data_IF_378629317846
#
_entry.id   IF_378629317846
#
_cell.length_a   1.000
_cell.length_b   1.000
_cell.length_c   1.000
_cell.angle_alpha   90.00
_cell.angle_beta   90.00
_cell.angle_gamma   90.00
#
_symmetry.space_group_name_H-M   'P 1'
#
loop_
_entity.id
_entity.type
_entity.pdbx_description
1 polymer ?
#
# COMPACT_ATOMS: atom_id res chain seq x y z
N UNK A 1 17.00 -20.02 -10.33
CA UNK A 1 15.92 -18.67 -10.83
C UNK A 1 16.71 -19.19 -12.02
N UNK A 2 15.61 -19.25 -13.24
CA UNK A 2 15.56 -19.34 -14.50
C UNK A 2 16.08 -17.92 -15.22
N UNK A 3 17.28 -18.06 -16.08
CA UNK A 3 17.66 -16.49 -16.92
C UNK A 3 16.39 -15.86 -17.18
N UNK A 4 15.34 -16.49 -17.96
CA UNK A 4 14.02 -15.47 -18.12
C UNK A 4 13.53 -14.94 -17.17
N UNK A 5 13.08 -15.63 -16.17
CA UNK A 5 12.44 -14.87 -14.61
C UNK A 5 13.61 -13.98 -14.27
N UNK A 6 14.59 -13.68 -13.88
CA UNK A 6 15.48 -12.88 -13.72
C UNK A 6 15.67 -11.66 -14.96
N UNK A 7 15.49 -11.84 -16.29
CA UNK A 7 15.46 -10.47 -17.13
C UNK A 7 13.58 -10.23 -17.61
N UNK A 8 12.28 -10.82 -16.83
CA UNK A 8 11.39 -10.48 -16.56
C UNK A 8 11.40 -9.34 -15.43
N UNK A 9 11.88 -10.31 -14.13
CA UNK A 9 12.00 -9.52 -13.61
C UNK A 9 12.37 -8.20 -13.84
N UNK A 10 14.08 -7.77 -14.13
CA UNK A 10 14.45 -6.65 -14.68
C UNK A 10 13.97 -5.65 -15.38
N UNK A 11 12.78 -6.36 -16.60
CA UNK A 11 12.23 -5.05 -17.33
C UNK A 11 10.83 -5.00 -16.32
N UNK A 12 10.33 -5.49 -15.72
CA UNK A 12 9.20 -5.20 -14.93
C UNK A 12 9.75 -3.96 -13.93
N UNK A 13 10.98 -4.21 -13.19
CA UNK A 13 11.50 -3.23 -12.55
C UNK A 13 11.45 -1.65 -13.39
N UNK A 14 12.46 -1.90 -14.56
CA UNK A 14 12.79 -0.94 -15.22
C UNK A 14 11.35 0.08 -15.59
N UNK A 15 10.30 -0.51 -16.03
CA UNK A 15 9.04 -0.20 -16.50
C UNK A 15 8.23 0.35 -15.15
N UNK A 16 8.74 -0.08 -13.99
CA UNK A 16 8.12 0.74 -12.99
C UNK A 16 8.95 1.85 -12.71
N UNK A 17 10.14 1.93 -12.87
CA UNK A 17 11.20 2.96 -12.80
C UNK A 17 10.54 4.27 -13.74
N UNK A 18 10.13 4.24 -14.38
CA UNK A 18 9.72 4.88 -15.88
C UNK A 18 8.34 5.55 -15.66
N UNK A 19 7.65 4.95 -14.85
CA UNK A 19 6.76 5.30 -14.23
C UNK A 19 6.48 7.20 -13.55
N UNK A 20 5.55 7.79 -13.50
CA UNK A 20 5.88 8.90 -12.71
C UNK A 20 5.56 8.36 -11.71
N UNK A 21 5.57 9.06 -10.34
CA UNK A 21 5.38 8.78 -8.83
C UNK A 21 4.24 9.40 -8.58
N UNK A 22 2.91 8.61 -7.70
CA UNK A 22 1.63 9.25 -7.73
C UNK A 22 1.25 9.16 -6.04
N UNK A 23 1.82 10.77 -5.58
CA UNK A 23 1.20 10.88 -3.83
C UNK A 23 -0.13 10.55 -4.00
N UNK A 24 -0.42 9.12 -2.84
CA UNK A 24 -1.53 8.93 -2.47
C UNK A 24 -2.12 8.30 -1.34
N UNK A 25 -3.06 7.84 -0.96
CA UNK A 25 -3.20 7.40 0.38
C UNK A 25 -3.82 6.25 -0.19
N UNK A 26 -3.29 4.50 0.46
CA UNK A 26 -3.96 3.59 -0.33
C UNK A 26 -3.91 2.27 0.93
N UNK A 27 -4.43 1.17 0.54
CA UNK A 27 -4.41 0.52 1.49
C UNK A 27 -3.98 -1.04 1.58
N UNK A 28 -3.46 -1.92 2.84
CA UNK A 28 -3.24 -2.62 2.73
C UNK A 28 -4.43 -4.05 3.72
N UNK A 29 -4.61 -5.30 3.58
CA UNK A 29 -5.13 -5.77 4.37
C UNK A 29 -3.99 -6.60 5.81
N UNK A 30 -3.03 -6.25 6.02
CA UNK A 30 -2.31 -6.51 7.19
C UNK A 30 -1.91 -5.08 8.23
N UNK A 31 -2.67 -5.81 9.50
CA UNK A 31 -1.91 -4.78 10.40
C UNK A 31 -1.04 -6.12 11.11
N UNK A 32 -0.14 -4.94 12.01
CA UNK A 32 0.91 -5.69 13.09
C UNK A 32 0.49 -4.94 14.63
N UNK A 33 -0.58 -5.59 15.21
CA UNK A 33 -1.49 -4.99 16.24
C UNK A 33 -0.30 -5.39 17.21
N UNK A 34 1.31 -5.68 16.93
CA UNK A 34 2.39 -5.59 18.50
C UNK A 34 3.21 -4.54 18.25
N UNK A 35 2.97 -3.69 17.63
CA UNK A 35 3.85 -2.45 17.69
C UNK A 35 2.79 -1.47 18.25
N UNK A 36 3.43 -0.59 19.73
CA UNK A 36 3.14 -0.10 20.91
C UNK A 36 3.62 1.47 20.67
N UNK A 37 4.76 1.25 19.53
CA UNK A 37 6.05 2.70 19.60
C UNK A 37 5.87 2.84 17.85
N UNK A 38 5.73 3.83 17.12
CA UNK A 38 6.63 3.85 16.01
C UNK A 38 7.96 3.88 15.80
N UNK A 39 7.84 2.72 14.49
CA UNK A 39 9.13 1.76 14.14
C UNK A 39 9.73 2.79 12.94
N UNK A 40 10.59 2.40 12.19
CA UNK A 40 10.83 2.17 10.68
C UNK A 40 11.19 0.84 10.41
N UNK A 41 10.36 0.68 9.00
CA UNK A 41 10.66 -0.41 8.84
C UNK A 41 10.77 -0.30 7.14
N UNK A 42 11.88 -1.29 6.16
CA UNK A 42 12.22 -1.25 5.22
C UNK A 42 11.60 -2.33 4.21
N UNK A 43 11.24 -1.47 3.37
CA UNK A 43 10.41 -3.35 2.09
C UNK A 43 11.62 -3.56 1.15
N UNK A 44 12.55 -4.69 1.72
CA UNK A 44 13.26 -5.29 0.78
C UNK A 44 12.76 -6.16 -0.87
N UNK A 45 11.47 -5.89 -0.94
CA UNK A 45 10.95 -6.07 -2.08
C UNK A 45 9.43 -5.49 -2.76
N UNK A 46 8.91 -5.28 -4.23
CA UNK A 46 7.85 -4.35 -3.80
C UNK A 46 6.85 -4.24 -2.69
N UNK A 47 6.57 -3.56 -2.68
CA UNK A 47 5.18 -3.02 -1.43
C UNK A 47 4.21 -2.62 -2.43
N UNK A 48 3.14 -3.43 -2.58
CA UNK A 48 2.13 -3.64 -2.94
C UNK A 48 0.73 -2.77 -2.41
N UNK A 49 0.31 -1.61 -2.65
CA UNK A 49 -1.17 -1.54 -2.07
C UNK A 49 -2.16 -1.18 -3.05
N UNK A 50 -3.65 -1.03 -2.55
CA UNK A 50 -4.78 -0.60 -3.89
C UNK A 50 -5.06 0.13 -3.22
N UNK A 51 -6.24 0.96 -4.11
CA UNK A 51 -6.61 2.30 -3.82
C UNK A 51 -8.63 2.16 -3.54
N UNK A 52 -8.38 0.61 -3.16
CA UNK A 52 -9.99 0.11 -2.90
C UNK A 52 -9.49 -0.98 -1.47
N UNK A 53 -10.03 -0.65 -0.71
CA UNK A 53 -10.30 -1.37 0.79
C UNK A 53 -11.02 -2.47 0.64
N UNK A 54 -12.01 -2.97 -0.42
CA UNK A 54 -12.25 -4.36 -0.68
C UNK A 54 -11.07 -5.25 -1.26
N UNK A 55 -10.41 -4.70 -1.91
CA UNK A 55 -9.68 -5.86 -3.03
C UNK A 55 -8.64 -5.89 -1.51
N UNK A 56 -7.78 -4.06 -0.96
CA UNK A 56 -6.56 -4.67 0.16
C UNK A 56 -6.66 -5.58 1.28
N UNK A 57 -8.01 -6.01 1.30
CA UNK A 57 -8.39 -6.83 2.56
C UNK A 57 -9.13 -8.12 2.17
N UNK A 58 -8.95 -7.95 1.03
CA UNK A 58 -10.53 -9.40 0.61
C UNK A 58 -11.77 -9.33 1.13
N UNK A 59 -12.46 -8.26 0.54
CA UNK A 59 -13.92 -8.07 1.34
C UNK A 59 -13.85 -7.93 2.90
N UNK A 60 -12.80 -7.15 3.59
CA UNK A 60 -12.91 -6.77 5.03
C UNK A 60 -13.20 -8.25 5.77
N UNK A 61 -12.12 -9.72 5.09
CA UNK A 61 -12.58 -10.72 5.62
C UNK A 61 -12.02 -10.93 7.28
N UNK A 62 -10.85 -10.02 7.33
CA UNK A 62 -10.70 -9.56 8.84
C UNK A 62 -10.74 -7.81 8.65
N UNK A 63 -11.22 -7.27 9.63
CA UNK A 63 -11.26 -6.42 10.02
C UNK A 63 -10.10 -5.60 10.43
N UNK A 64 -9.36 -5.23 9.22
CA UNK A 64 -7.92 -5.09 9.72
C UNK A 64 -7.45 -4.33 8.25
N UNK A 65 -7.01 -3.11 8.53
CA UNK A 65 -6.63 -2.28 7.40
C UNK A 65 -5.39 -1.26 7.49
N UNK A 66 -4.34 -1.89 6.89
CA UNK A 66 -3.39 -0.61 6.93
C UNK A 66 -3.57 0.12 5.76
N UNK A 67 -3.03 1.48 6.54
CA UNK A 67 -3.26 2.62 5.42
C UNK A 67 -1.88 3.38 5.26
N UNK A 68 -1.57 3.59 3.94
CA UNK A 68 -0.40 4.12 3.18
C UNK A 68 -0.43 5.48 2.58
N UNK A 69 0.31 5.97 3.41
CA UNK A 69 0.37 7.44 3.08
C UNK A 69 1.64 8.04 2.39
N UNK A 70 1.48 7.34 1.04
CA UNK A 70 2.72 7.74 0.11
C UNK A 70 3.11 8.70 -0.86
N UNK A 71 4.19 9.24 -1.13
CA UNK A 71 3.84 9.94 -2.03
C UNK A 71 4.99 9.64 -3.47
N UNK A 72 5.47 8.18 -3.70
CA UNK A 72 6.82 7.78 -4.54
C UNK A 72 5.85 6.64 -4.97
N UNK A 73 4.41 6.07 -4.92
CA UNK A 73 3.78 4.89 -5.06
C UNK A 73 3.91 5.01 -7.05
N UNK A 74 4.20 3.93 -7.56
CA UNK A 74 3.43 3.52 -8.72
C UNK A 74 2.23 3.16 -9.39
N UNK A 75 1.24 3.85 -9.52
CA UNK A 75 -0.06 4.27 -10.00
C UNK A 75 -0.23 2.80 -11.32
N UNK A 76 -0.93 1.92 -11.38
CA UNK A 76 -0.90 0.62 -12.39
C UNK A 76 -2.01 0.66 -12.70
N UNK A 77 -3.72 1.44 -11.91
CA UNK A 77 -4.65 0.96 -12.52
C UNK A 77 -4.87 1.65 -13.84
N UNK A 78 -4.02 2.72 -13.90
CA UNK A 78 -4.57 3.26 -15.46
C UNK A 78 -3.90 1.93 -16.87
N UNK A 79 -2.83 1.37 -16.24
CA UNK A 79 -2.07 0.18 -17.10
C UNK A 79 -2.83 -1.20 -17.24
N UNK A 80 -3.10 -1.29 -16.26
CA UNK A 80 -4.22 -2.49 -15.80
C UNK A 80 -5.68 -2.51 -16.42
N UNK A 81 -6.25 -1.42 -16.75
CA UNK A 81 -7.80 -1.16 -16.98
C UNK A 81 -8.29 -2.34 -18.01
N UNK A 82 -7.29 -3.11 -19.53
CA UNK A 82 -7.53 -3.80 -19.83
C UNK A 82 -7.54 -5.23 -19.38
N UNK A 83 -7.04 -5.25 -18.16
CA UNK A 83 -6.64 -6.53 -17.35
C UNK A 83 -7.54 -7.56 -17.54
N UNK A 84 -7.56 -8.65 -18.30
CA UNK A 84 -8.82 -9.79 -18.87
C UNK A 84 -9.44 -10.29 -17.23
N UNK A 85 -9.18 -10.05 -15.71
CA UNK A 85 -9.88 -10.65 -14.64
C UNK A 85 -10.29 -9.67 -13.96
N UNK A 86 -9.61 -8.99 -12.92
CA UNK A 86 -9.80 -7.23 -12.51
C UNK A 86 -8.75 -6.46 -11.88
N UNK A 87 -9.18 -5.20 -12.34
CA UNK A 87 -8.07 -4.28 -11.93
C UNK A 87 -7.79 -4.09 -10.68
N UNK A 88 -7.05 -4.67 -9.84
CA UNK A 88 -6.58 -4.73 -9.00
C UNK A 88 -6.34 -3.01 -7.62
N UNK A 89 -6.67 -1.88 -8.66
CA UNK A 89 -6.50 -0.42 -8.63
C UNK A 89 -5.00 -0.18 -7.93
N UNK A 90 -3.87 -1.16 -8.36
CA UNK A 90 -2.62 -1.39 -7.43
C UNK A 90 -1.80 0.20 -7.78
N UNK A 91 -0.88 0.14 -6.32
CA UNK A 91 -0.32 1.39 -6.47
C UNK A 91 0.73 0.68 -5.93
N UNK A 92 2.27 0.36 -6.42
CA UNK A 92 3.34 -0.48 -6.69
C UNK A 92 4.39 0.62 -5.83
N UNK A 93 5.36 0.14 -4.91
CA UNK A 93 6.15 0.76 -4.05
C UNK A 93 7.35 0.22 -4.07
N UNK A 94 8.19 1.15 -4.88
CA UNK A 94 10.05 0.26 -5.39
C UNK A 94 10.47 -0.75 -4.47
N UNK A 95 11.55 -1.66 -4.39
CA UNK A 95 12.64 -1.93 -3.29
C UNK A 95 13.04 -0.71 -2.69
N UNK A 96 13.14 -1.57 -1.45
CA UNK A 96 14.33 -0.21 -0.55
C UNK A 96 12.88 1.17 0.09
N UNK A 97 12.15 0.74 -0.09
CA UNK A 97 11.04 1.83 0.41
C UNK A 97 10.93 1.98 2.13
N UNK A 98 11.29 3.15 2.42
CA UNK A 98 10.85 3.16 4.01
C UNK A 98 9.59 3.28 4.41
N UNK A 99 8.93 3.17 5.78
CA UNK A 99 7.78 3.51 5.72
C UNK A 99 8.00 3.81 7.71
N UNK A 100 7.27 4.63 8.22
CA UNK A 100 7.43 4.88 9.36
C UNK A 100 5.75 4.54 9.88
N UNK A 101 6.27 2.91 10.53
CA UNK A 101 5.03 2.05 11.14
C UNK A 101 4.46 2.74 12.34
N UNK A 102 2.80 3.35 12.17
CA UNK A 102 2.65 3.63 13.85
C UNK A 102 2.35 2.76 14.43
N UNK A 103 1.80 2.76 15.86
CA UNK A 103 1.13 1.77 16.37
C UNK A 103 -0.64 1.42 15.97
N UNK A 104 -1.55 0.86 15.98
CA UNK A 104 -2.87 0.00 15.79
C UNK A 104 -3.56 0.82 16.21
N UNK A 105 -4.46 1.27 15.41
CA UNK A 105 -6.18 1.81 16.62
C UNK A 105 -7.12 1.48 15.85
N UNK A 106 -8.17 1.33 16.75
CA UNK A 106 -9.26 1.33 16.27
C UNK A 106 -10.31 2.71 15.69
N UNK A 107 -10.87 2.11 14.52
CA UNK A 107 -11.51 3.35 13.60
C UNK A 107 -12.70 2.74 13.06
N UNK A 108 -13.53 3.16 13.44
CA UNK A 108 -15.16 2.83 13.14
C UNK A 108 -15.34 1.72 13.01
N UNK A 109 -14.59 0.67 14.34
CA UNK A 109 -15.02 -0.82 14.00
C UNK A 109 -14.36 -1.56 13.26
N UNK A 110 -13.09 -1.42 12.83
CA UNK A 110 -11.63 -1.84 12.34
C UNK A 110 -10.56 -1.37 12.80
N UNK A 111 -9.38 -2.48 12.55
CA UNK A 111 -8.35 -1.90 13.19
C UNK A 111 -7.21 -1.26 12.30
N UNK A 112 -7.13 -0.33 11.74
CA UNK A 112 -6.29 0.68 11.49
C UNK A 112 -4.50 0.57 11.55
N UNK A 113 -3.94 0.60 10.95
CA UNK A 113 -2.37 0.84 11.11
C UNK A 113 -1.93 1.73 9.93
N UNK A 114 -1.23 2.95 10.76
CA UNK A 114 -0.74 4.00 9.20
C UNK A 114 0.64 3.93 8.85
N UNK A 115 0.76 3.40 7.96
CA UNK A 115 2.24 3.56 7.26
C UNK A 115 2.47 5.19 6.67
N UNK A 116 3.28 5.81 7.16
CA UNK A 116 4.38 6.90 6.09
C UNK A 116 5.31 6.54 5.44
N UNK A 117 5.23 6.90 4.75
CA UNK A 117 6.12 6.79 3.30
C UNK A 117 7.46 7.97 4.09
N UNK A 118 9.00 7.10 3.96
CA UNK A 118 9.64 8.22 4.07
C UNK A 118 10.92 8.11 3.12
N UNK A 119 11.48 9.39 2.74
CA UNK A 119 12.74 9.60 2.44
C UNK A 119 13.91 9.86 3.02
N UNK A 120 14.86 9.13 2.39
CA UNK A 120 16.16 9.22 2.92
C UNK A 120 17.21 10.90 2.53
N UNK A 121 16.66 12.00 3.46
CA UNK A 121 17.78 13.27 3.11
C UNK A 121 18.66 13.50 2.36
N UNK A 122 19.17 14.50 1.40
CA UNK A 122 20.11 14.45 0.21
C UNK A 122 21.14 13.71 0.84
N UNK A 123 21.58 14.63 1.55
CA UNK A 123 22.72 13.69 2.76
C UNK A 123 23.19 12.62 3.20
N UNK A 124 21.81 11.96 3.28
CA UNK A 124 22.00 10.45 3.39
C UNK A 124 21.88 10.55 4.87
N UNK A 125 21.50 11.26 5.76
CA UNK A 125 21.91 11.34 7.31
C UNK A 125 20.58 11.22 8.05
N UNK A 126 19.48 11.54 7.55
CA UNK A 126 17.99 11.22 7.99
C UNK A 126 16.94 10.69 6.94
N UNK A 127 16.18 10.37 7.94
CA UNK A 127 14.79 9.93 7.58
C UNK A 127 13.38 11.05 7.79
N UNK A 128 12.99 11.71 6.43
CA UNK A 128 11.60 12.47 6.35
C UNK A 128 10.50 12.06 6.26
N UNK A 129 9.69 12.17 6.68
CA UNK A 129 8.05 12.23 6.62
C UNK A 129 8.48 12.46 4.42
N UNK A 130 8.34 11.83 3.73
CA UNK A 130 7.86 11.59 1.89
C UNK A 130 6.87 12.50 1.74
N UNK A 131 5.80 12.51 2.25
CA UNK A 131 4.70 13.02 2.22
C UNK A 131 4.11 13.91 3.54
N UNK A 132 4.09 14.83 4.08
CA UNK A 132 3.98 15.15 5.50
C UNK A 132 2.76 15.89 5.33
N UNK A 133 1.79 15.40 6.52
CA UNK A 133 0.17 15.21 6.18
C UNK A 133 0.26 16.25 7.58
N UNK A 134 -0.50 17.76 7.38
CA UNK A 134 -0.55 18.59 8.69
C UNK A 134 -2.14 18.13 9.41
N UNK A 135 -2.64 17.51 9.21
CA UNK A 135 -3.69 16.78 10.00
C UNK A 135 -4.08 15.18 9.24
N UNK A 136 -4.90 14.76 10.30
CA UNK A 136 -5.38 13.39 9.53
C UNK A 136 -6.37 13.56 8.65
N UNK A 137 -7.21 14.66 8.79
CA UNK A 137 -7.94 15.28 7.36
C UNK A 137 -8.22 14.28 6.44
N UNK A 138 -6.86 14.33 5.46
CA UNK A 138 -6.39 13.98 4.30
C UNK A 138 -6.42 11.71 4.67
N UNK A 139 -6.60 11.68 5.35
CA UNK A 139 -6.10 10.40 5.74
C UNK A 139 -8.34 9.88 5.67
N UNK A 140 -8.89 10.50 7.01
CA UNK A 140 -9.99 10.02 6.81
C UNK A 140 -10.61 10.58 5.72
N UNK A 141 -10.84 12.12 5.00
CA UNK A 141 -11.96 11.71 3.70
C UNK A 141 -11.89 10.23 2.57
N UNK A 142 -10.34 10.09 2.31
CA UNK A 142 -9.97 8.74 2.00
C UNK A 142 -10.18 7.45 2.57
N UNK A 143 -10.23 7.11 3.66
CA UNK A 143 -10.55 6.14 4.64
C UNK A 143 -11.91 5.96 4.89
N UNK A 144 -12.68 7.28 5.31
CA UNK A 144 -13.88 6.75 5.60
C UNK A 144 -14.93 6.66 4.29
N UNK A 145 -15.39 7.13 3.24
CA UNK A 145 -15.69 6.68 1.71
C UNK A 145 -15.40 5.36 1.58
N UNK A 146 -14.34 4.98 1.50
CA UNK A 146 -13.18 3.98 1.27
C UNK A 146 -14.13 2.83 2.45
N UNK A 147 -13.82 2.70 3.58
CA UNK A 147 -14.68 1.95 4.31
C UNK A 147 -15.80 1.49 3.99
N UNK A 148 -16.79 2.54 3.94
CA UNK A 148 -18.32 2.76 3.50
C UNK A 148 -18.44 1.93 2.65
N UNK A 149 -17.43 2.12 1.51
CA UNK A 149 -18.42 1.22 0.20
C UNK A 149 -17.68 -0.06 0.38
N UNK A 150 -16.68 -0.67 0.67
CA UNK A 150 -16.26 -2.00 0.60
C UNK A 150 -16.95 -2.50 2.20
N UNK A 151 -17.71 -1.73 2.86
CA UNK A 151 -19.05 -2.60 3.97
C UNK A 151 -19.91 -2.63 3.29
N UNK A 152 -20.74 -1.99 1.91
CA UNK A 152 -21.74 -1.89 1.67
C UNK A 152 -21.19 -2.78 -0.20
N UNK A 153 -20.70 -3.02 -0.34
CA UNK A 153 -20.33 -4.09 -1.89
C UNK A 153 -19.43 -5.23 -1.75
N UNK A 154 -19.48 -5.53 -1.76
CA UNK A 154 -18.59 -7.11 -1.37
C UNK A 154 -18.29 -7.40 -3.07
N UNK A 155 -16.83 -7.46 -3.52
CA UNK A 155 -16.56 -7.35 -5.03
C UNK A 155 -16.18 -9.09 -4.93
N UNK A 156 -16.48 -9.57 -6.25
CA UNK A 156 -16.38 -10.69 -6.88
C UNK A 156 -14.57 -10.83 -7.13
N UNK A 157 -13.82 -10.83 -6.34
CA UNK A 157 -12.23 -11.05 -6.41
C UNK A 157 -11.90 -12.63 -7.01
N UNK A 158 -11.13 -12.48 -7.54
CA UNK A 158 -10.64 -14.15 -8.01
C UNK A 158 -9.76 -14.69 -6.75
N UNK A 159 -9.74 -15.80 -6.95
CA UNK A 159 -9.03 -16.35 -6.03
C UNK A 159 -7.56 -15.60 -5.75
N UNK A 160 -6.83 -15.63 -4.91
CA UNK A 160 -5.35 -14.72 -4.59
C UNK A 160 -5.17 -13.67 -5.31
N UNK A 161 -6.48 -12.42 -5.21
CA UNK A 161 -5.92 -11.58 -5.73
C UNK A 161 -5.93 -10.42 -4.99
N UNK A 162 -6.19 -10.61 -3.55
CA UNK A 162 -5.72 -9.99 -2.46
C UNK A 162 -4.23 -10.22 -1.98
N UNK A 163 -3.90 -11.35 -1.88
CA UNK A 163 -2.79 -12.31 -0.94
C UNK A 163 -1.84 -11.46 -1.25
N UNK A 164 -1.03 -10.55 -2.13
CA UNK A 164 -0.22 -9.16 -2.21
C UNK A 164 -0.07 -8.25 -1.19
N UNK A 165 -1.34 -7.71 -0.44
CA UNK A 165 -1.67 -6.83 0.25
C UNK A 165 -1.96 -7.18 1.77
N UNK A 166 -1.85 -8.49 1.56
CA UNK A 166 -2.28 -9.11 3.10
C UNK A 166 -0.98 -9.77 3.89
N UNK A 167 0.32 -9.48 3.48
CA UNK A 167 1.29 -9.90 4.07
C UNK A 167 1.75 -8.48 4.88
N UNK A 168 2.84 -8.77 5.59
CA UNK A 168 3.75 -7.76 6.38
C UNK A 168 4.60 -7.05 5.26
N UNK A 169 4.44 -5.46 5.86
CA UNK A 169 5.47 -5.10 5.04
C UNK A 169 6.99 -5.66 6.01
N UNK A 170 7.84 -6.15 5.06
CA UNK A 170 9.09 -7.09 5.38
C UNK A 170 10.17 -5.68 5.32
#
# INVERSE_FOLDING_TARGET
MTQDFEESARNFLSLLNKLPSTPSITFRGFVDTSVTQARIVVSPALTATSHSIAIATNNLRTPHVGVVVGANGRDLTALMAGAPTVNLQEVTYLPGTYFCQHPAQEFAGVTIQVYEEMCVSEDGTSLNTARPLDSWDPILAVLEPALRDARARCLALPQGASDRFLVPVQ
#
